data_IF_940002077563
#
_entry.id   IF_940002077563
#
_cell.length_a   1.000
_cell.length_b   1.000
_cell.length_c   1.000
_cell.angle_alpha   90.00
_cell.angle_beta   90.00
_cell.angle_gamma   90.00
#
_symmetry.space_group_name_H-M   'P 1'
#
loop_
_entity.id
_entity.type
_entity.pdbx_description
1 polymer ?
#
# COMPACT_ATOMS: atom_id res chain seq x y z
N UNK A 1 24.73 11.72 13.55
CA UNK A 1 23.41 12.44 13.54
C UNK A 1 22.32 11.13 14.46
N UNK A 2 22.09 11.13 15.85
CA UNK A 2 21.09 10.32 16.60
C UNK A 2 20.23 9.35 15.58
N UNK A 3 20.02 8.57 15.91
CA UNK A 3 19.22 7.36 15.31
C UNK A 3 17.76 7.90 16.72
N UNK A 4 17.17 8.47 16.40
CA UNK A 4 16.13 9.04 17.50
C UNK A 4 15.28 8.63 17.27
N UNK A 5 15.57 7.09 18.59
CA UNK A 5 13.83 6.34 19.19
C UNK A 5 12.71 7.35 19.00
N UNK A 6 12.44 6.70 17.58
CA UNK A 6 10.90 7.18 17.41
C UNK A 6 10.15 6.11 18.59
N UNK A 7 9.93 6.08 19.77
CA UNK A 7 9.57 5.39 20.95
C UNK A 7 8.26 5.77 21.05
N UNK A 8 7.26 6.05 19.83
CA UNK A 8 5.78 6.32 19.93
C UNK A 8 5.47 4.74 19.91
N UNK A 9 4.08 4.44 20.73
CA UNK A 9 3.47 3.57 20.41
C UNK A 9 2.63 3.20 19.30
N UNK A 10 3.40 3.44 17.99
CA UNK A 10 2.77 3.31 16.60
C UNK A 10 2.26 2.64 16.45
N UNK A 11 0.98 2.38 15.79
CA UNK A 11 0.45 1.08 15.10
C UNK A 11 0.86 0.77 13.83
N UNK A 12 1.39 2.32 12.87
CA UNK A 12 1.39 2.21 11.78
C UNK A 12 2.84 2.90 11.65
N UNK A 13 4.08 2.31 11.51
CA UNK A 13 5.53 3.39 11.12
C UNK A 13 5.88 2.93 9.61
N UNK A 14 6.63 4.35 9.20
CA UNK A 14 6.97 3.75 7.59
C UNK A 14 8.46 5.03 7.80
N UNK A 15 9.24 3.94 7.58
CA UNK A 15 10.48 4.75 7.04
C UNK A 15 11.46 4.50 5.91
N UNK A 16 11.69 6.03 5.66
CA UNK A 16 12.22 6.16 4.51
C UNK A 16 11.91 5.11 3.21
N UNK A 17 10.80 5.35 2.89
CA UNK A 17 9.60 5.06 1.71
C UNK A 17 10.36 5.71 0.68
N UNK A 18 10.68 5.20 0.09
CA UNK A 18 10.78 5.30 -1.62
C UNK A 18 9.99 4.37 -2.53
N UNK A 19 9.83 4.72 -3.26
CA UNK A 19 9.15 4.04 -4.91
C UNK A 19 9.32 4.59 -6.65
N UNK A 20 10.04 3.46 -7.21
CA UNK A 20 11.03 3.68 -8.02
C UNK A 20 9.82 2.55 -9.47
N UNK A 21 9.34 3.03 -10.37
CA UNK A 21 8.63 2.66 -11.30
C UNK A 21 9.49 2.36 -12.72
N UNK A 22 9.83 1.47 -12.74
CA UNK A 22 10.19 0.60 -14.33
C UNK A 22 9.79 1.79 -14.92
N UNK A 23 11.22 1.63 -16.00
CA UNK A 23 11.01 2.70 -17.43
C UNK A 23 10.08 2.16 -18.33
N UNK A 24 9.06 3.08 -18.90
CA UNK A 24 7.75 2.69 -19.44
C UNK A 24 7.89 1.33 -20.54
N UNK A 25 9.59 1.35 -21.23
CA UNK A 25 10.15 0.53 -22.17
C UNK A 25 10.20 -0.85 -21.40
N UNK A 26 9.66 -1.00 -20.10
CA UNK A 26 9.71 -2.05 -19.45
C UNK A 26 8.26 -2.90 -19.50
N UNK A 27 7.04 -2.33 -19.75
CA UNK A 27 6.30 -2.83 -20.37
C UNK A 27 6.15 -3.74 -21.59
N UNK A 28 6.42 -3.18 -22.82
CA UNK A 28 6.85 -4.14 -24.16
C UNK A 28 7.60 -4.66 -23.73
N UNK A 29 7.75 -5.72 -22.85
CA UNK A 29 9.00 -6.82 -22.52
C UNK A 29 8.26 -7.98 -23.39
N UNK A 30 7.30 -8.17 -23.93
CA UNK A 30 6.74 -8.79 -25.12
C UNK A 30 7.19 -9.11 -26.24
N UNK A 31 7.88 -7.94 -27.14
CA UNK A 31 8.71 -7.70 -28.05
C UNK A 31 10.19 -7.79 -28.09
N UNK A 32 10.46 -9.09 -28.16
CA UNK A 32 12.52 -9.10 -27.97
C UNK A 32 13.43 -8.16 -28.87
N UNK A 33 12.60 -7.59 -30.43
CA UNK A 33 13.35 -6.92 -30.79
C UNK A 33 13.20 -5.82 -30.48
N UNK A 34 12.88 -5.04 -29.91
CA UNK A 34 12.62 -3.79 -29.19
C UNK A 34 13.90 -3.51 -28.41
N UNK A 35 14.27 -4.45 -27.49
CA UNK A 35 14.91 -4.58 -26.45
C UNK A 35 16.12 -4.51 -26.48
N UNK A 36 17.09 -4.52 -27.35
CA UNK A 36 18.22 -4.52 -28.03
C UNK A 36 18.36 -2.40 -28.19
N UNK A 37 17.77 -1.63 -28.40
CA UNK A 37 17.63 -0.34 -28.76
C UNK A 37 18.20 0.62 -27.55
N UNK A 38 17.37 -0.02 -26.50
CA UNK A 38 17.24 1.49 -25.40
C UNK A 38 17.81 0.74 -24.09
N UNK A 39 19.41 1.22 -24.34
CA UNK A 39 20.00 0.95 -22.90
C UNK A 39 20.33 2.38 -22.14
N UNK A 40 19.22 2.72 -21.74
CA UNK A 40 19.26 4.08 -20.94
C UNK A 40 18.00 4.17 -20.51
N UNK A 41 16.71 3.40 -20.22
CA UNK A 41 15.45 4.11 -19.48
C UNK A 41 15.91 4.24 -17.55
N UNK A 42 15.60 5.56 -17.52
CA UNK A 42 15.77 5.76 -16.31
C UNK A 42 14.23 5.31 -15.52
N UNK A 43 15.00 5.05 -14.29
CA UNK A 43 13.54 5.00 -13.37
C UNK A 43 13.08 5.92 -12.84
N UNK A 44 11.59 6.32 -12.60
CA UNK A 44 11.45 7.81 -12.21
C UNK A 44 11.15 7.25 -10.52
N UNK A 45 11.52 8.32 -9.88
CA UNK A 45 11.35 8.01 -8.72
C UNK A 45 9.98 8.93 -8.34
N UNK A 46 9.17 8.16 -7.81
CA UNK A 46 7.88 8.97 -7.77
C UNK A 46 7.37 9.18 -5.98
N UNK A 47 8.23 8.68 -4.95
CA UNK A 47 7.84 8.84 -3.89
C UNK A 47 9.40 8.72 -3.34
N UNK A 48 10.06 9.71 -2.64
CA UNK A 48 11.40 9.85 -2.30
C UNK A 48 11.49 10.27 -1.19
N UNK A 49 12.61 9.23 -0.12
CA UNK A 49 12.44 8.83 1.65
C UNK A 49 11.20 9.96 2.84
N UNK A 50 10.26 8.90 2.62
CA UNK A 50 9.56 9.95 3.24
C UNK A 50 9.35 8.92 4.70
N UNK A 51 8.85 9.73 5.32
CA UNK A 51 8.92 9.27 6.44
C UNK A 51 8.06 9.22 7.77
N UNK A 52 6.91 9.00 8.45
CA UNK A 52 6.24 9.33 9.35
C UNK A 52 5.47 7.98 10.27
N UNK A 53 4.29 7.91 11.14
CA UNK A 53 3.90 7.15 12.08
C UNK A 53 2.30 7.70 12.16
N UNK A 54 2.01 6.83 12.88
CA UNK A 54 -0.05 7.37 13.19
C UNK A 54 -0.03 6.20 14.55
N UNK A 55 -0.30 6.21 15.53
CA UNK A 55 -0.89 5.46 16.98
C UNK A 55 -2.12 5.51 16.54
N UNK A 56 -2.24 4.45 17.14
CA UNK A 56 -3.33 2.92 17.74
C UNK A 56 -4.72 4.35 17.71
N UNK A 57 -5.80 3.77 16.91
CA UNK A 57 -7.08 5.04 17.34
C UNK A 57 -6.89 6.73 16.64
N UNK A 58 -5.57 6.52 15.95
CA UNK A 58 -4.81 8.04 15.28
C UNK A 58 -5.49 8.82 14.01
N UNK A 59 -5.29 9.80 13.46
CA UNK A 59 -5.51 9.69 12.28
C UNK A 59 -4.41 10.39 11.43
N UNK A 60 -3.89 9.72 10.47
CA UNK A 60 -2.64 10.58 9.43
C UNK A 60 -3.29 11.10 8.14
N UNK A 61 -3.11 12.58 8.29
CA UNK A 61 -3.44 13.50 6.88
C UNK A 61 -2.27 13.83 5.81
N UNK A 62 -2.22 13.25 4.80
CA UNK A 62 -1.20 13.20 3.78
C UNK A 62 -1.53 14.00 3.07
N UNK A 63 -1.06 15.34 2.74
CA UNK A 63 -1.19 16.81 2.22
C UNK A 63 -0.05 16.92 0.84
N UNK A 64 -0.42 17.52 -0.04
CA UNK A 64 0.44 17.64 -0.94
C UNK A 64 -0.31 17.96 -2.61
N UNK A 65 0.42 18.98 -3.26
CA UNK A 65 0.25 19.17 -5.07
C UNK A 65 -0.53 17.63 -5.68
N UNK A 66 -1.16 18.56 -6.54
CA UNK A 66 -1.53 17.19 -7.33
C UNK A 66 -0.44 16.68 -8.23
N UNK A 67 -0.32 15.57 -8.32
CA UNK A 67 1.12 14.55 -8.67
C UNK A 67 2.09 14.52 -7.69
N UNK A 68 2.23 14.93 -6.39
CA UNK A 68 2.88 14.91 -5.13
C UNK A 68 3.12 13.40 -4.85
N UNK A 69 3.09 12.30 -5.73
CA UNK A 69 3.11 11.09 -5.14
C UNK A 69 1.41 10.65 -4.09
N UNK A 70 1.31 11.08 -3.41
CA UNK A 70 0.06 10.89 -2.29
C UNK A 70 -0.94 9.37 -2.33
N UNK A 71 -1.31 9.12 -3.20
CA UNK A 71 -1.73 7.98 -3.65
C UNK A 71 -1.19 6.96 -4.00
N UNK A 72 -0.06 7.61 -4.61
CA UNK A 72 1.18 5.82 -4.27
C UNK A 72 1.94 5.45 -3.68
N UNK A 73 1.95 6.99 -2.24
CA UNK A 73 2.15 6.36 -0.99
C UNK A 73 1.26 5.63 -0.11
N UNK A 74 -0.21 5.84 -0.30
CA UNK A 74 -1.24 5.46 0.46
C UNK A 74 -1.32 4.02 -0.34
N UNK A 75 -1.05 3.78 -1.70
CA UNK A 75 -0.96 2.43 -2.23
C UNK A 75 0.09 1.29 -1.78
N UNK A 76 1.26 2.26 -1.41
CA UNK A 76 2.51 1.13 -0.31
C UNK A 76 2.08 1.13 0.98
N UNK A 77 1.40 2.14 1.76
CA UNK A 77 1.25 1.83 2.79
C UNK A 77 0.03 0.34 3.51
N UNK A 78 -0.65 0.29 2.10
CA UNK A 78 -1.84 -0.95 1.87
C UNK A 78 -1.32 -1.83 1.04
N UNK A 79 0.20 -2.04 0.55
CA UNK A 79 0.43 -3.05 -0.03
C UNK A 79 -0.43 -3.29 -1.76
N UNK A 80 -0.92 -2.24 -2.23
CA UNK A 80 -1.65 -2.61 -2.85
C UNK A 80 -0.61 -1.99 -4.39
N UNK A 81 0.90 -1.93 -4.07
CA UNK A 81 1.77 -1.53 -5.09
C UNK A 81 1.59 -2.72 -6.06
N UNK A 82 1.65 -2.90 -7.16
CA UNK A 82 1.81 -4.23 -7.82
C UNK A 82 3.18 -4.50 -9.05
N UNK A 83 3.50 -2.60 -9.31
CA UNK A 83 4.84 -2.72 -10.54
C UNK A 83 5.73 -1.61 -9.50
N UNK A 84 7.40 -2.11 -9.67
CA UNK A 84 8.00 -0.81 -9.37
C UNK A 84 8.90 -1.47 -8.06
N UNK A 85 9.47 -0.82 -7.84
CA UNK A 85 10.65 -1.16 -6.08
C UNK A 85 10.15 -0.43 -5.26
N UNK A 86 9.72 -1.03 -3.73
CA UNK A 86 9.58 -0.13 -3.02
C UNK A 86 11.12 -0.19 -2.00
N UNK A 87 11.75 0.96 -1.50
CA UNK A 87 12.76 1.32 -0.55
C UNK A 87 12.05 1.70 0.14
N UNK A 88 12.95 1.37 1.90
CA UNK A 88 12.42 1.51 3.18
C UNK A 88 11.81 0.37 4.10
N UNK A 89 11.15 0.85 4.62
CA UNK A 89 10.35 -0.23 5.58
C UNK A 89 9.39 0.30 6.29
N UNK A 90 8.16 -0.91 6.28
CA UNK A 90 7.26 -0.42 7.15
C UNK A 90 6.90 -1.20 8.20
N UNK A 91 6.23 -0.14 9.30
CA UNK A 91 6.30 -1.28 10.62
C UNK A 91 4.88 -1.27 11.41
N UNK A 92 4.37 -2.36 11.57
CA UNK A 92 2.94 -2.26 12.43
C UNK A 92 3.29 -2.76 13.45
N UNK A 93 2.77 -2.23 14.61
CA UNK A 93 3.31 -2.71 16.04
C UNK A 93 4.74 -3.10 16.31
N UNK A 94 5.76 -1.78 15.69
CA UNK A 94 6.70 -2.12 15.62
C UNK A 94 8.07 -3.12 15.50
N UNK A 95 6.90 -4.02 14.47
CA UNK A 95 7.32 -5.00 13.64
C UNK A 95 7.59 -4.85 12.20
N UNK A 96 8.13 -5.26 11.45
CA UNK A 96 8.88 -4.82 9.65
C UNK A 96 7.56 -6.09 9.31
N UNK A 97 6.86 -5.48 8.80
CA UNK A 97 5.47 -5.86 7.61
C UNK A 97 5.97 -6.10 6.14
N UNK A 98 5.29 -7.16 5.51
CA UNK A 98 5.67 -7.37 3.98
C UNK A 98 4.24 -6.52 3.68
N UNK A 99 4.70 -7.02 2.48
CA UNK A 99 3.30 -5.93 1.38
C UNK A 99 2.00 -6.97 1.49
N UNK A 100 2.02 -8.61 1.50
CA UNK A 100 1.07 -9.67 1.91
C UNK A 100 0.48 -9.47 3.00
N UNK A 101 0.89 -8.87 4.27
CA UNK A 101 0.34 -8.89 5.78
C UNK A 101 -0.06 -7.23 5.83
N UNK A 102 0.13 -6.74 4.95
CA UNK A 102 -0.30 -5.12 4.72
C UNK A 102 -1.18 -5.12 4.19
N UNK A 103 -1.58 -5.80 3.24
CA UNK A 103 -3.04 -6.29 2.24
C UNK A 103 -3.70 -7.05 3.34
N UNK A 104 -3.86 -8.06 3.58
CA UNK A 104 -4.35 -8.62 4.61
C UNK A 104 -5.42 -7.73 5.72
N UNK A 105 -4.36 -7.06 6.88
CA UNK A 105 -4.85 -6.14 8.07
C UNK A 105 -4.71 -4.85 7.48
N UNK A 106 -5.49 -4.21 5.62
CA UNK A 106 -5.46 -2.83 6.27
C UNK A 106 -6.93 -3.11 5.23
N UNK A 107 -8.08 -1.95 5.06
CA UNK A 107 -9.01 -1.74 4.20
C UNK A 107 -8.64 0.02 3.59
N UNK A 108 -8.90 -0.37 2.44
CA UNK A 108 -8.49 0.50 1.22
C UNK A 108 -9.88 0.81 0.33
N UNK A 109 -10.30 2.26 1.02
CA UNK A 109 -11.28 3.09 0.21
C UNK A 109 -10.77 3.91 -1.07
N UNK A 110 -11.38 3.40 -2.12
CA UNK A 110 -11.18 4.19 -3.10
C UNK A 110 -11.84 5.39 -3.30
N UNK A 111 -11.30 6.30 -4.17
CA UNK A 111 -11.50 7.96 -4.65
C UNK A 111 -13.11 7.22 -5.60
N UNK A 112 -13.42 6.62 -5.97
CA UNK A 112 -14.31 6.18 -7.24
C UNK A 112 -15.17 4.65 -6.81
N UNK A 113 -16.30 5.14 -6.27
CA UNK A 113 -16.97 3.90 -5.76
C UNK A 113 -17.48 3.16 -6.72
N UNK A 114 -16.93 1.72 -6.57
CA UNK A 114 -17.39 0.46 -7.70
C UNK A 114 -18.32 -0.11 -7.31
N UNK A 115 -19.89 0.86 -6.90
CA UNK A 115 -20.83 -0.24 -6.07
C UNK A 115 -21.67 -0.35 -7.22
N UNK A 116 -22.37 -1.74 -7.06
CA UNK A 116 -23.77 -1.96 -8.31
C UNK A 116 -24.78 -1.02 -7.95
N UNK A 117 -24.82 0.00 -8.98
CA UNK A 117 -25.98 0.69 -8.67
C UNK A 117 -27.43 -0.10 -8.52
N UNK A 118 -27.91 -0.71 -8.97
CA UNK A 118 -29.12 -1.96 -8.68
C UNK A 118 -28.78 -2.74 -7.31
N UNK A 119 -28.29 -2.82 -6.50
CA UNK A 119 -28.05 -3.30 -5.36
C UNK A 119 -28.69 -2.27 -4.15
N UNK A 120 -29.28 -2.28 -3.27
CA UNK A 120 -29.72 -2.35 -1.87
C UNK A 120 -28.09 -2.03 -1.20
N UNK A 121 -28.14 -1.23 -0.16
CA UNK A 121 -26.55 -1.30 0.86
C UNK A 121 -26.66 -2.25 1.35
N UNK A 122 -28.10 -3.28 1.61
CA UNK A 122 -27.52 -4.52 2.93
C UNK A 122 -27.33 -5.49 1.66
N UNK A 123 -27.51 -5.82 0.28
CA UNK A 123 -26.96 -6.68 -0.54
C UNK A 123 -25.88 -6.01 -0.93
N UNK A 124 -25.27 -5.41 -1.18
CA UNK A 124 -23.92 -4.73 -1.40
C UNK A 124 -22.94 -5.33 -0.68
N UNK A 125 -23.40 -4.92 0.92
CA UNK A 125 -22.57 -5.54 1.92
C UNK A 125 -22.36 -7.33 2.39
N UNK A 126 -23.89 -7.51 2.45
CA UNK A 126 -23.95 -8.75 2.51
C UNK A 126 -22.97 -9.56 0.94
N UNK A 127 -23.30 -9.47 -0.01
CA UNK A 127 -22.69 -9.89 -0.77
C UNK A 127 -20.81 -9.78 -0.74
N UNK A 128 -20.51 -8.53 -0.32
CA UNK A 128 -19.08 -8.16 -0.07
C UNK A 128 -18.60 -9.03 1.18
N UNK A 129 -19.32 -9.37 2.30
CA UNK A 129 -19.19 -10.43 3.23
C UNK A 129 -18.73 -11.33 2.97
N UNK A 130 -19.89 -11.88 1.73
CA UNK A 130 -19.70 -13.11 1.38
C UNK A 130 -18.52 -13.92 0.99
N UNK A 131 -17.98 -12.82 -0.33
CA UNK A 131 -16.86 -12.99 -0.88
C UNK A 131 -16.02 -13.21 0.16
N UNK A 132 -15.48 -12.29 0.79
CA UNK A 132 -14.57 -12.20 1.81
C UNK A 132 -14.15 -12.98 2.42
N UNK A 133 -15.18 -13.51 3.36
CA UNK A 133 -15.13 -15.06 4.03
C UNK A 133 -14.91 -16.20 3.21
N UNK A 134 -15.38 -16.63 2.22
CA UNK A 134 -14.86 -17.12 0.58
C UNK A 134 -13.14 -17.34 1.06
N UNK A 135 -12.90 -16.03 1.11
CA UNK A 135 -11.32 -15.98 0.26
C UNK A 135 -10.53 -16.06 0.96
N UNK A 136 -10.75 -15.82 2.62
CA UNK A 136 -10.18 -15.73 3.52
C UNK A 136 -9.17 -17.30 3.86
N UNK A 137 -8.04 -16.97 4.02
CA UNK A 137 -7.78 -18.85 4.35
C UNK A 137 -8.66 -19.37 6.22
N UNK A 138 -8.84 -20.34 6.77
CA UNK A 138 -9.72 -20.67 7.88
C UNK A 138 -8.56 -20.04 9.00
N UNK A 139 -7.69 -19.59 9.08
CA UNK A 139 -7.01 -19.13 10.03
C UNK A 139 -6.65 -17.31 10.19
N UNK A 140 -7.58 -16.45 10.16
CA UNK A 140 -7.78 -15.28 10.54
C UNK A 140 -7.79 -15.14 11.89
N UNK A 141 -6.86 -14.21 12.66
CA UNK A 141 -6.48 -14.71 14.31
C UNK A 141 -8.53 -13.54 14.51
N UNK A 142 -8.87 -14.43 15.58
CA UNK A 142 -10.48 -14.24 16.05
C UNK A 142 -10.42 -13.12 16.54
N UNK A 143 -11.24 -12.37 16.49
CA UNK A 143 -10.85 -10.90 17.20
C UNK A 143 -11.21 -10.87 18.32
N UNK A 144 -10.97 -11.77 19.39
CA UNK A 144 -10.95 -12.00 20.48
C UNK A 144 -9.69 -11.64 21.30
N UNK A 145 -8.48 -10.73 20.34
CA UNK A 145 -7.18 -10.50 21.22
C UNK A 145 -6.95 -9.19 21.15
N UNK A 146 -8.79 -8.27 21.19
CA UNK A 146 -8.36 -6.89 20.97
C UNK A 146 -9.81 -6.07 22.40
N UNK A 147 -9.35 -6.88 23.06
CA UNK A 147 -9.48 -6.44 24.71
C UNK A 147 -8.46 -5.11 25.06
#
# INVERSE_FOLDING_TARGET
>A
MQEGELEGEGHLGFHNVSYELPPPTAWWGWFPLLRAREKGGSRTLVVKDVSGWVSRGGLLGIMGASGAGKTTLLDILSGRTKVGKVGGQILLENRRVDRESLRECSAYVMQDDALLPNLTVRETLSFGMKLRVHLLPPAAPTLDKWD
#
